data_IF_899839658678
#
_entry.id   IF_899839658678
#
_cell.length_a   1.000
_cell.length_b   1.000
_cell.length_c   1.000
_cell.angle_alpha   90.00
_cell.angle_beta   90.00
_cell.angle_gamma   90.00
#
_symmetry.space_group_name_H-M   'P 1'
#
loop_
_entity.id
_entity.type
_entity.pdbx_description
1 polymer ?
#
# COMPACT_ATOMS: atom_id res chain seq x y z
N UNK A 1 -7.23 -1.89 0.70
CA UNK A 1 -6.33 -0.90 -0.53
C UNK A 1 -7.09 -0.97 -1.70
N UNK A 2 -7.23 0.36 -1.69
CA UNK A 2 -8.01 1.10 -3.10
C UNK A 2 -6.83 2.16 -3.65
N UNK A 3 -7.12 2.12 -5.03
CA UNK A 3 -6.74 3.95 -5.83
C UNK A 3 -7.96 4.74 -6.18
N UNK A 4 -7.71 6.16 -5.86
CA UNK A 4 -8.90 7.16 -6.19
C UNK A 4 -8.45 7.32 -7.42
N UNK A 5 -9.09 8.18 -8.05
CA UNK A 5 -9.17 9.14 -9.05
C UNK A 5 -7.90 10.06 -9.15
N UNK A 6 -7.53 10.22 -8.16
CA UNK A 6 -6.35 10.88 -8.02
C UNK A 6 -5.07 10.32 -7.69
N UNK A 7 -5.03 9.28 -8.39
CA UNK A 7 -3.65 8.18 -8.30
C UNK A 7 -3.33 8.11 -6.98
N UNK A 8 -3.87 8.13 -5.86
CA UNK A 8 -3.57 7.99 -4.49
C UNK A 8 -4.12 6.17 -4.15
N UNK A 9 -2.89 5.83 -3.77
CA UNK A 9 -3.19 4.22 -3.35
C UNK A 9 -3.24 4.15 -1.63
N UNK A 10 -4.45 3.99 -1.02
CA UNK A 10 -4.29 3.62 0.30
C UNK A 10 -4.42 2.19 0.92
N UNK A 11 -4.08 2.34 1.47
CA UNK A 11 -3.64 0.86 2.74
C UNK A 11 -4.16 1.38 3.59
N UNK A 12 -5.47 0.61 3.85
CA UNK A 12 -5.45 0.71 5.51
C UNK A 12 -5.98 -0.92 6.03
N UNK A 13 -6.47 -0.78 7.07
CA UNK A 13 -6.57 -2.05 7.86
C UNK A 13 -6.91 -2.05 9.71
N UNK A 14 -6.86 -2.80 10.57
CA UNK A 14 -7.15 -3.26 11.99
C UNK A 14 -6.49 -4.15 12.53
N UNK A 15 -5.47 -3.26 13.20
CA UNK A 15 -5.17 -4.59 14.61
C UNK A 15 -5.66 -5.03 15.62
N UNK A 16 -6.53 -5.11 15.98
CA UNK A 16 -7.07 -5.69 17.00
C UNK A 16 -6.64 -5.60 18.46
N UNK A 17 -7.16 -5.17 19.35
CA UNK A 17 -6.50 -4.91 20.31
C UNK A 17 -7.23 -6.44 21.43
N UNK A 18 -6.33 -7.76 21.51
CA UNK A 18 -6.57 -8.81 21.97
C UNK A 18 -6.80 -9.09 23.36
N UNK A 19 -6.30 -8.00 23.82
CA UNK A 19 -6.88 -7.60 25.58
C UNK A 19 -8.29 -7.24 26.04
N UNK A 20 -8.98 -6.14 24.80
CA UNK A 20 -10.03 -5.95 25.00
C UNK A 20 -10.80 -6.87 24.74
N UNK A 21 -11.08 -7.69 24.70
CA UNK A 21 -12.01 -8.87 24.85
C UNK A 21 -13.04 -8.78 25.94
N UNK A 22 -14.60 -9.22 25.93
CA UNK A 22 -15.23 -9.44 26.96
C UNK A 22 -14.98 -10.36 28.20
N UNK A 23 -14.22 -11.47 27.36
CA UNK A 23 -13.45 -12.60 28.39
C UNK A 23 -12.21 -12.39 29.44
N UNK A 24 -12.15 -11.20 28.97
CA UNK A 24 -10.59 -10.60 29.34
C UNK A 24 -10.97 -9.00 30.23
N UNK A 25 -12.27 -8.51 30.24
CA UNK A 25 -12.75 -7.31 30.84
C UNK A 25 -11.59 -6.51 32.82
N UNK A 26 -11.38 -8.02 33.15
CA UNK A 26 -10.90 -7.88 34.68
C UNK A 26 -9.33 -8.11 34.64
N UNK A 27 -8.54 -8.27 33.09
CA UNK A 27 -7.17 -8.47 33.18
C UNK A 27 -6.49 -6.62 33.29
N UNK A 28 -5.50 -7.22 34.23
CA UNK A 28 -4.78 -5.91 34.81
C UNK A 28 -3.40 -5.73 33.61
N UNK A 29 -3.44 -4.91 32.77
CA UNK A 29 -1.98 -4.61 32.01
C UNK A 29 -1.03 -3.42 32.83
N UNK A 30 0.26 -4.41 32.70
CA UNK A 30 0.97 -3.51 33.65
C UNK A 30 2.00 -2.80 32.56
N UNK A 31 1.65 -2.83 31.38
CA UNK A 31 2.67 -2.53 30.21
C UNK A 31 2.03 -2.85 29.05
N UNK A 32 1.55 -1.58 28.14
CA UNK A 32 1.23 -1.86 26.95
C UNK A 32 2.54 -1.03 26.05
N UNK A 33 3.09 -1.60 24.85
CA UNK A 33 4.57 -0.66 24.39
C UNK A 33 3.94 -1.45 22.74
N UNK A 34 3.31 -2.06 22.08
CA UNK A 34 2.55 -1.92 21.05
C UNK A 34 1.23 -1.50 21.00
N UNK A 35 1.20 -0.44 19.78
CA UNK A 35 0.08 0.05 19.25
C UNK A 35 -1.60 -0.64 18.89
N UNK A 36 -2.60 -0.69 19.39
CA UNK A 36 -3.68 -1.55 18.48
C UNK A 36 -4.93 -0.28 17.56
N UNK A 37 -5.36 -0.77 16.88
CA UNK A 37 -5.88 0.32 16.74
C UNK A 37 -5.98 0.02 14.86
N UNK A 38 -6.86 1.22 14.56
CA UNK A 38 -7.19 1.75 12.73
C UNK A 38 -5.76 1.66 12.14
N UNK A 39 -5.41 1.84 11.08
CA UNK A 39 -4.70 2.23 10.50
C UNK A 39 -5.04 2.42 9.32
N UNK A 40 -4.34 3.76 8.75
CA UNK A 40 -4.11 4.09 6.93
C UNK A 40 -2.94 4.75 6.96
N UNK A 41 -2.51 4.79 5.39
CA UNK A 41 -1.31 5.08 5.24
C UNK A 41 -1.28 5.31 3.51
N UNK A 42 -1.60 6.70 3.20
CA UNK A 42 -2.02 7.29 1.57
C UNK A 42 -0.37 7.59 0.77
N UNK A 43 -0.14 6.71 -0.89
CA UNK A 43 0.88 7.16 -1.42
C UNK A 43 0.15 8.01 -3.00
N UNK A 44 1.07 8.80 -3.03
CA UNK A 44 0.70 9.72 -4.80
C UNK A 44 1.75 8.43 -5.53
N UNK A 45 0.87 7.81 -6.49
CA UNK A 45 1.50 6.85 -7.39
C UNK A 45 1.29 7.54 -8.47
N UNK A 46 2.60 7.53 -9.62
CA UNK A 46 3.27 8.24 -10.55
C UNK A 46 2.21 7.66 -11.61
N UNK A 47 1.65 8.57 -12.54
CA UNK A 47 1.13 8.03 -13.91
C UNK A 47 1.62 6.82 -14.87
N UNK A 48 3.41 7.01 -14.73
CA UNK A 48 3.76 5.71 -15.26
C UNK A 48 3.73 4.22 -14.64
N UNK A 49 3.10 4.36 -13.50
CA UNK A 49 2.94 3.26 -13.40
C UNK A 49 1.58 2.06 -13.63
N UNK A 50 1.94 1.14 -13.96
CA UNK A 50 0.66 0.16 -14.23
C UNK A 50 -0.02 -0.21 -13.53
N UNK A 51 -1.25 0.06 -13.34
CA UNK A 51 -2.36 -0.02 -12.41
C UNK A 51 -3.17 -1.29 -12.22
N UNK A 52 -3.17 -1.88 -13.62
CA UNK A 52 -3.46 -3.23 -13.71
C UNK A 52 -2.51 -4.27 -13.12
N UNK A 53 -1.29 -3.90 -13.41
CA UNK A 53 -0.62 -5.16 -12.89
C UNK A 53 0.54 -5.00 -11.53
N UNK A 54 -0.83 -3.88 -10.37
CA UNK A 54 -0.72 -4.18 -9.07
C UNK A 54 -0.25 -5.66 -8.61
N UNK A 55 0.61 -5.95 -7.69
CA UNK A 55 0.46 -7.34 -7.01
C UNK A 55 0.74 -6.65 -5.50
N UNK A 56 0.00 -7.70 -4.36
CA UNK A 56 0.17 -7.54 -3.13
C UNK A 56 0.49 -8.59 -2.39
N UNK A 57 1.62 -8.65 -1.48
CA UNK A 57 1.81 -10.11 -0.88
C UNK A 57 2.04 -9.41 0.95
N UNK A 58 1.04 -10.70 1.33
CA UNK A 58 1.45 -10.83 2.93
C UNK A 58 2.44 -11.80 3.94
N UNK A 59 3.52 -11.47 4.08
CA UNK A 59 4.20 -12.34 4.72
C UNK A 59 5.06 -11.99 6.02
N UNK A 60 4.59 -12.96 6.97
CA UNK A 60 5.44 -12.74 8.84
C UNK A 60 5.26 -11.48 8.96
N UNK A 61 3.47 -10.58 8.75
CA UNK A 61 3.55 -9.95 8.65
C UNK A 61 3.85 -8.78 8.40
N UNK A 62 4.04 -8.68 7.65
CA UNK A 62 5.09 -7.47 6.64
C UNK A 62 4.00 -7.52 5.04
N UNK A 63 3.28 -6.64 4.38
CA UNK A 63 2.89 -5.97 3.61
C UNK A 63 3.82 -5.86 2.67
N UNK A 64 3.89 -6.39 1.41
CA UNK A 64 4.51 -6.10 0.51
C UNK A 64 3.69 -6.18 -0.53
N UNK A 65 4.13 -4.44 -1.65
CA UNK A 65 3.13 -4.07 -2.59
C UNK A 65 4.21 -3.68 -3.88
N UNK A 66 3.55 -4.23 -4.87
CA UNK A 66 4.74 -4.19 -6.24
C UNK A 66 4.13 -3.29 -6.79
N UNK A 67 4.49 -2.40 -8.17
CA UNK A 67 3.46 -1.58 -8.43
C UNK A 67 4.69 -1.60 -10.13
N UNK A 68 4.22 -2.08 -10.50
CA UNK A 68 5.21 -2.26 -12.02
C UNK A 68 5.54 -0.73 -13.05
N UNK A 69 6.30 -0.34 -13.39
CA UNK A 69 6.39 0.95 -14.58
C UNK A 69 5.41 0.88 -16.12
N UNK A 70 4.70 1.10 -16.40
CA UNK A 70 4.47 1.03 -17.46
C UNK A 70 5.38 0.52 -18.39
N UNK A 71 5.08 0.04 -20.17
CA UNK A 71 6.04 0.23 -20.72
C UNK A 71 6.34 1.76 -21.47
N UNK A 72 7.64 2.42 -21.29
CA UNK A 72 7.63 3.50 -22.42
C UNK A 72 6.98 3.61 -23.85
N UNK A 73 6.58 4.46 -24.02
CA UNK A 73 6.18 4.61 -25.70
C UNK A 73 7.25 4.27 -26.80
N UNK A 74 7.20 3.07 -27.02
CA UNK A 74 8.18 3.40 -28.59
C UNK A 74 8.47 4.54 -29.33
N UNK A 75 9.95 5.03 -28.66
CA UNK A 75 10.33 6.19 -29.40
C UNK A 75 10.30 5.93 -30.64
N UNK A 76 10.00 6.20 -31.86
CA UNK A 76 10.33 5.77 -33.19
C UNK A 76 11.29 7.17 -33.38
N UNK A 77 12.82 7.16 -32.98
CA UNK A 77 13.66 8.05 -33.68
C UNK A 77 13.41 8.13 -35.32
N UNK A 78 13.17 9.26 -35.70
CA UNK A 78 12.97 9.59 -36.68
C UNK A 78 14.56 10.12 -36.98
N UNK A 79 15.20 9.72 -38.20
CA UNK A 79 16.62 10.23 -38.57
C UNK A 79 16.19 11.85 -39.42
N UNK A 80 16.51 13.16 -39.10
CA UNK A 80 16.55 14.07 -40.39
C UNK A 80 17.85 13.93 -40.76
N UNK A 81 17.94 14.04 -42.07
CA UNK A 81 18.85 14.71 -42.88
C UNK A 81 18.87 16.35 -42.86
N UNK A 82 19.90 16.89 -42.77
CA UNK A 82 20.02 18.14 -43.07
C UNK A 82 20.83 18.03 -44.32
N UNK A 83 20.00 19.21 -45.15
CA UNK A 83 20.87 19.46 -46.15
C UNK A 83 21.82 20.99 -46.23
#
# INVERSE_FOLDING_TARGET
>A
MEISEDNILTISGERPNKYKTPENNNMKISKMECQYGKFSRSFSIPETADLDKIQAKMENGSLEVIIPKAEPPKTQRRTIQVQ
#
